data_IF_859794865052
#
_entry.id   IF_859794865052
#
_cell.length_a   1.000
_cell.length_b   1.000
_cell.length_c   1.000
_cell.angle_alpha   90.00
_cell.angle_beta   90.00
_cell.angle_gamma   90.00
#
_symmetry.space_group_name_H-M   'P 1'
#
loop_
_entity.id
_entity.type
_entity.pdbx_description
1 polymer ?
#
# COMPACT_ATOMS: atom_id res chain seq x y z
N UNK A 1 59.11 44.59 -19.70
CA UNK A 1 58.58 43.45 -21.26
C UNK A 1 59.05 42.17 -20.03
N UNK A 2 58.05 41.38 -19.85
CA UNK A 2 58.21 40.00 -19.36
C UNK A 2 58.96 39.16 -19.95
N UNK A 3 59.51 38.33 -18.62
CA UNK A 3 58.60 37.21 -18.62
C UNK A 3 58.96 36.48 -17.44
N UNK A 4 58.13 35.58 -16.62
CA UNK A 4 58.14 34.68 -15.55
C UNK A 4 58.86 33.33 -15.89
N UNK A 5 59.73 32.76 -15.29
CA UNK A 5 59.68 30.86 -15.18
C UNK A 5 59.24 30.51 -13.95
N UNK A 6 57.94 29.87 -13.62
CA UNK A 6 57.43 29.56 -12.78
C UNK A 6 58.23 28.47 -12.56
N UNK A 7 58.77 27.63 -10.89
CA UNK A 7 58.59 26.58 -10.49
C UNK A 7 57.11 25.64 -10.58
N UNK A 8 56.91 25.09 -11.30
CA UNK A 8 55.75 24.00 -10.94
C UNK A 8 56.36 22.89 -10.25
N UNK A 9 55.99 23.36 -9.00
CA UNK A 9 55.48 22.08 -7.96
C UNK A 9 54.30 20.91 -8.44
N UNK A 10 55.10 20.36 -8.70
CA UNK A 10 54.41 18.93 -8.84
C UNK A 10 53.38 18.57 -7.27
N UNK A 11 52.19 19.01 -7.51
CA UNK A 11 51.70 18.75 -6.41
C UNK A 11 50.93 17.31 -6.97
N UNK A 12 51.15 16.60 -6.34
CA UNK A 12 51.05 15.17 -6.28
C UNK A 12 49.42 15.25 -5.60
N UNK A 13 47.88 15.27 -5.99
CA UNK A 13 47.14 15.23 -5.02
C UNK A 13 46.55 13.81 -4.76
N UNK A 14 46.54 13.22 -3.54
CA UNK A 14 45.48 12.26 -2.75
C UNK A 14 44.26 12.25 -2.53
N UNK A 15 44.03 11.35 -3.31
CA UNK A 15 42.00 10.63 -3.09
C UNK A 15 41.95 9.94 -2.02
N UNK A 16 41.09 10.60 -1.15
CA UNK A 16 40.60 8.71 -0.39
C UNK A 16 39.27 8.85 -0.47
N UNK A 17 38.97 7.54 -1.09
CA UNK A 17 37.65 6.86 -1.26
C UNK A 17 36.99 5.94 -0.02
N UNK A 18 36.03 6.70 1.05
CA UNK A 18 35.33 5.81 1.41
C UNK A 18 34.15 5.25 1.20
N UNK A 19 34.23 3.38 1.51
CA UNK A 19 33.12 2.85 1.28
C UNK A 19 32.10 2.76 1.91
N UNK A 20 30.93 3.65 1.75
CA UNK A 20 29.37 3.39 2.67
C UNK A 20 29.22 2.49 2.00
N UNK A 21 29.21 1.73 3.58
CA UNK A 21 27.56 0.25 3.49
C UNK A 21 26.73 0.45 3.81
N UNK A 22 25.57 0.14 3.71
CA UNK A 22 24.18 0.79 4.30
C UNK A 22 24.31 -0.48 4.85
N UNK A 23 24.18 -0.73 6.00
CA UNK A 23 24.20 -2.21 5.93
C UNK A 23 22.36 -2.11 6.60
N UNK A 24 21.35 -2.98 5.73
CA UNK A 24 20.33 -2.97 6.22
C UNK A 24 20.12 -4.47 6.97
N UNK A 25 20.38 -4.59 8.23
CA UNK A 25 19.84 -5.55 9.37
C UNK A 25 18.56 -5.52 9.52
N UNK A 26 17.75 -7.35 9.17
CA UNK A 26 16.43 -7.01 8.99
C UNK A 26 16.22 -7.27 10.57
N UNK A 27 16.81 -7.06 11.12
CA UNK A 27 16.49 -7.26 12.49
C UNK A 27 16.32 -6.06 13.39
N UNK A 28 16.40 -4.47 12.74
CA UNK A 28 16.33 -3.66 12.72
C UNK A 28 15.21 -2.72 12.41
N UNK A 29 14.33 -2.63 11.66
CA UNK A 29 13.30 -2.34 10.86
C UNK A 29 12.24 -2.44 12.14
N UNK A 30 12.17 -2.58 13.16
CA UNK A 30 11.46 -2.11 14.13
C UNK A 30 11.78 -1.30 15.09
N UNK A 31 12.92 -0.05 14.84
CA UNK A 31 13.23 0.76 15.10
C UNK A 31 13.37 2.07 13.90
N UNK A 32 12.83 3.14 14.01
CA UNK A 32 13.02 4.09 13.21
C UNK A 32 14.83 4.89 12.82
N UNK A 33 15.46 4.10 13.76
CA UNK A 33 16.71 4.61 13.15
C UNK A 33 17.81 3.69 12.34
N UNK A 34 18.27 4.33 11.45
CA UNK A 34 19.28 3.69 10.61
C UNK A 34 20.73 4.04 10.80
N UNK A 35 21.14 3.06 11.00
CA UNK A 35 22.99 3.09 11.29
C UNK A 35 23.80 3.29 9.69
N UNK A 36 24.81 4.19 9.67
CA UNK A 36 25.81 4.46 8.96
C UNK A 36 27.10 3.87 8.92
N UNK A 37 27.57 3.02 8.52
CA UNK A 37 28.99 2.23 9.20
C UNK A 37 29.74 2.92 7.81
N UNK A 38 31.07 3.62 8.28
CA UNK A 38 32.20 3.86 7.41
C UNK A 38 33.09 3.27 7.54
N UNK A 39 33.42 2.54 6.19
CA UNK A 39 34.41 1.84 6.18
C UNK A 39 35.55 2.28 6.16
N UNK A 40 37.19 1.93 6.22
CA UNK A 40 38.10 2.50 6.17
C UNK A 40 38.60 3.72 4.89
N UNK A 41 39.14 4.76 5.17
CA UNK A 41 39.40 5.32 3.92
C UNK A 41 40.93 4.66 2.88
N UNK A 42 40.19 4.20 1.74
CA UNK A 42 41.37 3.82 0.73
C UNK A 42 42.11 5.22 0.08
N UNK A 43 43.68 4.85 -0.02
CA UNK A 43 44.06 6.23 -0.25
C UNK A 43 44.69 5.94 -1.92
N UNK A 44 44.26 6.33 -2.96
CA UNK A 44 44.84 6.64 -4.40
C UNK A 44 45.73 8.00 -4.79
N UNK A 45 46.60 7.28 -5.26
CA UNK A 45 47.98 8.10 -5.51
C UNK A 45 47.94 8.26 -7.33
N UNK A 46 47.04 8.87 -7.89
CA UNK A 46 47.05 8.44 -9.61
C UNK A 46 47.34 10.35 -10.35
N UNK A 47 48.11 10.84 -11.43
CA UNK A 47 48.10 11.54 -11.82
C UNK A 47 46.36 12.00 -12.78
N UNK A 48 45.74 13.06 -12.98
CA UNK A 48 44.58 12.92 -13.46
C UNK A 48 44.56 12.88 -15.35
N UNK A 49 44.56 11.66 -15.69
CA UNK A 49 44.82 12.15 -17.47
C UNK A 49 43.10 12.15 -17.67
N UNK A 50 42.85 13.01 -18.21
CA UNK A 50 41.29 13.52 -18.75
C UNK A 50 41.19 12.35 -19.82
N UNK A 51 40.05 11.16 -19.35
CA UNK A 51 38.95 10.17 -20.40
C UNK A 51 37.77 10.63 -19.75
N UNK A 52 36.79 10.87 -20.23
CA UNK A 52 35.60 10.96 -19.75
C UNK A 52 34.57 9.64 -20.24
N UNK A 53 34.37 8.82 -19.43
CA UNK A 53 33.59 8.06 -19.44
C UNK A 53 31.58 8.23 -19.06
N UNK A 54 31.21 7.37 -20.02
CA UNK A 54 29.98 7.95 -19.65
C UNK A 54 29.09 7.09 -18.56
N UNK A 55 28.25 7.82 -18.12
CA UNK A 55 27.08 7.01 -16.77
C UNK A 55 27.48 5.92 -16.23
N UNK A 56 27.55 6.31 -14.87
CA UNK A 56 26.98 6.04 -13.40
C UNK A 56 27.20 6.76 -12.23
N UNK A 57 26.18 7.14 -11.49
CA UNK A 57 25.96 8.44 -10.94
C UNK A 57 27.23 8.40 -10.05
N UNK A 58 28.13 9.56 -10.10
CA UNK A 58 29.72 9.75 -8.94
C UNK A 58 28.95 10.69 -8.19
N UNK A 59 28.71 10.45 -6.78
CA UNK A 59 28.94 11.28 -5.66
C UNK A 59 30.01 12.09 -5.80
N UNK A 60 30.18 13.19 -6.28
CA UNK A 60 31.72 13.93 -5.91
C UNK A 60 32.11 14.12 -4.18
N UNK A 61 32.62 13.69 -3.84
CA UNK A 61 33.74 14.06 -2.54
C UNK A 61 34.86 15.19 -2.65
N UNK A 62 34.50 16.77 -1.96
CA UNK A 62 35.11 17.97 -2.39
C UNK A 62 36.50 17.40 -2.22
N UNK A 63 37.39 18.55 -2.86
CA UNK A 63 38.36 19.26 -2.37
C UNK A 63 38.88 19.83 -1.46
N UNK A 64 40.05 19.05 -0.60
CA UNK A 64 40.62 19.52 0.37
C UNK A 64 42.14 20.83 -0.79
N UNK A 65 42.97 21.48 0.16
CA UNK A 65 43.62 22.44 -1.07
C UNK A 65 44.50 22.47 0.81
N UNK A 66 46.16 22.55 0.35
CA UNK A 66 47.36 22.72 1.11
C UNK A 66 47.40 23.42 2.18
N UNK A 67 46.89 23.61 3.26
CA UNK A 67 47.25 24.06 4.42
C UNK A 67 47.26 24.24 5.47
N UNK A 68 47.32 22.77 6.16
CA UNK A 68 47.42 22.64 7.58
C UNK A 68 48.91 21.52 7.91
N UNK A 69 49.61 21.61 8.96
CA UNK A 69 50.02 20.37 9.81
C UNK A 69 49.84 19.53 10.41
N UNK A 70 49.87 18.73 10.28
CA UNK A 70 49.37 17.41 11.47
C UNK A 70 50.28 17.90 12.76
N UNK A 71 48.91 17.41 13.28
CA UNK A 71 49.29 17.19 15.25
C UNK A 71 48.38 16.50 15.23
N UNK A 72 48.77 15.37 16.34
CA UNK A 72 48.44 14.07 16.41
C UNK A 72 47.47 14.33 18.38
N UNK A 73 46.11 13.68 18.30
CA UNK A 73 45.39 13.11 19.01
C UNK A 73 43.88 13.14 18.65
N UNK A 74 43.45 11.47 19.49
CA UNK A 74 41.95 11.93 18.69
C UNK A 74 40.86 12.09 19.18
N UNK A 75 39.64 12.25 17.89
CA UNK A 75 38.66 12.81 18.16
C UNK A 75 38.20 13.72 17.08
N UNK A 76 36.91 13.68 16.58
CA UNK A 76 36.57 14.95 16.46
C UNK A 76 37.27 15.22 14.39
N UNK A 77 36.64 14.77 13.55
CA UNK A 77 36.67 15.21 12.12
C UNK A 77 35.23 15.76 11.88
N UNK A 78 35.29 17.39 11.43
CA UNK A 78 34.33 18.11 11.31
C UNK A 78 34.21 18.16 9.87
N UNK A 79 33.40 17.32 8.93
CA UNK A 79 32.89 17.83 7.70
C UNK A 79 32.64 19.27 7.31
N UNK A 80 33.08 19.53 6.47
CA UNK A 80 32.34 20.88 5.64
C UNK A 80 31.15 21.39 4.94
N UNK A 81 30.47 22.09 4.99
CA UNK A 81 29.26 22.16 4.68
C UNK A 81 28.99 22.29 3.59
N UNK A 82 28.18 21.50 3.00
CA UNK A 82 27.60 21.16 1.71
C UNK A 82 26.73 22.32 0.93
N UNK A 83 27.12 22.49 -0.35
CA UNK A 83 25.77 23.43 -0.90
C UNK A 83 24.36 23.64 -0.46
N UNK A 84 24.09 24.53 0.15
CA UNK A 84 22.41 24.82 0.97
C UNK A 84 21.10 24.56 0.23
N UNK A 85 21.81 24.68 -1.63
CA UNK A 85 20.38 25.34 -1.84
C UNK A 85 19.35 24.32 -2.82
N UNK A 86 20.01 23.37 -3.21
CA UNK A 86 19.55 22.30 -4.53
C UNK A 86 18.41 21.39 -3.58
N UNK A 87 19.14 20.55 -2.23
CA UNK A 87 18.11 19.79 -1.80
C UNK A 87 17.35 20.55 -1.03
N UNK A 88 17.40 21.75 -0.28
CA UNK A 88 16.49 22.61 0.27
C UNK A 88 15.47 22.95 -0.22
N UNK A 89 15.33 22.96 -1.56
CA UNK A 89 14.61 23.38 -2.55
C UNK A 89 13.53 22.24 -3.05
N UNK A 90 14.02 21.09 -3.30
CA UNK A 90 13.89 19.92 -3.72
C UNK A 90 12.78 19.15 -1.94
N UNK A 91 13.78 19.65 -1.16
CA UNK A 91 12.87 18.57 -0.18
C UNK A 91 11.27 19.64 0.61
N UNK A 92 12.07 21.47 0.03
CA UNK A 92 10.76 22.16 0.38
C UNK A 92 9.68 22.32 -0.77
N UNK A 93 9.95 21.51 -1.84
CA UNK A 93 8.59 21.20 -2.63
C UNK A 93 7.56 19.75 -2.43
N UNK A 94 8.83 18.74 -2.14
CA UNK A 94 8.16 17.56 -1.38
C UNK A 94 7.06 17.85 -0.39
N UNK A 95 7.56 18.35 0.28
CA UNK A 95 7.18 18.63 1.63
C UNK A 95 6.08 19.88 2.12
N UNK A 96 5.91 20.70 0.90
CA UNK A 96 4.39 21.14 1.04
C UNK A 96 3.76 20.78 0.03
N UNK A 97 3.96 19.91 -0.71
CA UNK A 97 2.95 18.90 -1.34
C UNK A 97 2.20 17.93 -0.45
N UNK A 98 2.91 17.51 0.46
CA UNK A 98 2.54 16.42 1.64
C UNK A 98 1.71 17.40 2.38
N UNK A 99 1.76 18.29 2.69
CA UNK A 99 1.76 19.35 3.78
C UNK A 99 0.08 20.11 3.43
N UNK A 100 -0.08 20.22 2.33
CA UNK A 100 -1.58 20.94 1.96
C UNK A 100 -2.14 19.86 1.73
N UNK A 101 -1.88 18.35 1.07
CA UNK A 101 -2.65 17.56 1.16
C UNK A 101 -3.18 17.01 2.91
N UNK A 102 -2.67 16.98 3.53
CA UNK A 102 -2.69 16.87 5.38
C UNK A 102 -3.72 17.43 5.57
N UNK A 103 -4.03 18.97 5.39
CA UNK A 103 -5.02 19.79 6.16
C UNK A 103 -6.50 19.58 5.29
N UNK A 104 -6.50 19.22 4.19
CA UNK A 104 -7.79 18.67 3.31
C UNK A 104 -7.84 17.77 3.79
N UNK A 105 -7.29 16.47 3.76
CA UNK A 105 -7.75 14.99 4.72
C UNK A 105 -7.69 15.33 5.94
N UNK A 106 -6.88 15.71 7.01
CA UNK A 106 -7.36 16.41 8.41
C UNK A 106 -8.91 16.79 8.41
N UNK A 107 -9.60 17.35 7.30
CA UNK A 107 -11.01 18.30 7.64
C UNK A 107 -12.02 17.25 7.04
N UNK A 108 -12.02 17.15 6.16
CA UNK A 108 -12.53 15.71 5.75
C UNK A 108 -12.68 14.33 6.88
N UNK A 109 -11.31 13.80 7.40
CA UNK A 109 -11.45 13.33 8.56
C UNK A 109 -11.67 13.42 9.84
N UNK A 110 -12.01 14.89 10.32
CA UNK A 110 -12.36 15.79 11.25
C UNK A 110 -13.69 14.68 11.78
N UNK A 111 -15.01 14.43 11.16
CA UNK A 111 -16.28 14.07 11.44
C UNK A 111 -15.61 12.67 12.19
N UNK A 112 -14.76 12.03 11.52
CA UNK A 112 -14.99 10.36 11.38
C UNK A 112 -13.52 10.47 12.76
N UNK A 113 -12.59 11.47 12.77
CA UNK A 113 -11.81 11.03 14.08
C UNK A 113 -12.74 11.23 15.33
N UNK A 114 -13.73 12.57 15.26
CA UNK A 114 -14.54 12.58 16.47
C UNK A 114 -15.86 11.51 16.76
N UNK A 115 -16.28 10.55 15.55
CA UNK A 115 -16.63 9.35 16.17
C UNK A 115 -15.99 8.55 16.90
N UNK A 116 -14.56 8.81 16.19
CA UNK A 116 -13.62 7.19 16.49
C UNK A 116 -13.02 7.67 17.77
N UNK A 117 -13.33 8.86 18.44
CA UNK A 117 -12.59 9.44 19.80
C UNK A 117 -12.84 8.82 20.97
N UNK A 118 -14.47 8.19 20.45
CA UNK A 118 -14.80 7.14 21.95
C UNK A 118 -14.60 5.95 21.93
N UNK A 119 -13.23 5.52 21.22
CA UNK A 119 -12.61 4.46 21.27
C UNK A 119 -11.92 4.64 22.40
N UNK A 120 -11.72 3.61 23.25
CA UNK A 120 -10.93 3.38 24.56
C UNK A 120 -9.23 3.23 23.90
N UNK A 121 -8.19 3.89 24.54
CA UNK A 121 -6.86 3.36 23.82
C UNK A 121 -6.72 2.55 24.30
N UNK A 122 -5.82 1.26 23.50
CA UNK A 122 -5.52 0.16 23.50
C UNK A 122 -4.58 0.04 25.18
N UNK A 123 -4.35 0.27 25.79
CA UNK A 123 -3.42 0.51 27.19
C UNK A 123 -4.39 -0.07 28.17
N UNK A 124 -5.83 -0.14 27.67
CA UNK A 124 -6.79 -0.62 28.99
C UNK A 124 -7.31 -2.03 28.84
N UNK A 125 -6.93 -2.69 30.05
CA UNK A 125 -7.09 -4.33 29.83
C UNK A 125 -6.43 -5.45 28.67
N UNK A 126 -5.23 -5.07 28.20
CA UNK A 126 -4.64 -5.23 27.16
C UNK A 126 -5.56 -5.40 25.73
N UNK A 127 -6.10 -4.41 25.29
CA UNK A 127 -6.48 -3.86 24.71
C UNK A 127 -7.52 -4.91 24.24
N UNK A 128 -8.11 -5.42 25.06
CA UNK A 128 -9.83 -6.02 24.64
C UNK A 128 -11.05 -4.87 24.54
N UNK A 129 -10.91 -3.92 25.82
CA UNK A 129 -11.70 -3.47 25.42
C UNK A 129 -12.11 -2.41 24.55
N UNK A 130 -10.74 -1.87 24.13
CA UNK A 130 -10.97 -0.84 22.48
C UNK A 130 -11.54 -2.21 21.26
N UNK A 131 -11.11 -3.37 21.29
CA UNK A 131 -11.22 -4.41 20.72
C UNK A 131 -12.93 -4.56 20.70
N UNK A 132 -13.48 -4.89 22.08
CA UNK A 132 -14.77 -4.62 21.44
C UNK A 132 -15.70 -3.51 21.28
N UNK A 133 -15.17 -2.42 21.80
CA UNK A 133 -15.82 -0.83 21.72
C UNK A 133 -15.72 -0.91 19.62
N UNK A 134 -15.08 -1.33 19.32
CA UNK A 134 -14.53 -1.01 18.13
C UNK A 134 -15.33 -1.75 17.12
N UNK A 135 -15.89 -2.96 17.46
CA UNK A 135 -16.69 -3.81 16.91
C UNK A 135 -18.05 -4.00 16.76
N UNK A 136 -18.09 -3.14 17.97
CA UNK A 136 -19.98 -2.42 18.02
C UNK A 136 -20.14 -1.70 17.16
N UNK A 137 -18.91 -0.82 16.89
CA UNK A 137 -19.05 0.58 16.33
C UNK A 137 -18.83 0.47 14.71
N UNK A 138 -18.13 -0.34 14.60
CA UNK A 138 -18.36 -0.74 12.73
C UNK A 138 -19.54 -1.35 12.60
N UNK A 139 -19.89 -2.22 13.55
CA UNK A 139 -21.21 -3.40 13.62
C UNK A 139 -22.60 -1.89 13.62
N UNK A 140 -22.64 -1.04 13.68
CA UNK A 140 -23.55 0.27 14.50
C UNK A 140 -23.29 1.00 12.51
N UNK A 141 -21.85 1.34 12.58
CA UNK A 141 -22.16 2.08 11.18
C UNK A 141 -22.50 1.63 10.06
N UNK A 142 -22.02 0.02 10.03
CA UNK A 142 -21.81 -0.72 8.58
C UNK A 142 -23.66 -0.73 8.54
N UNK A 143 -25.12 -0.74 10.10
CA UNK A 143 -25.86 -0.99 9.64
C UNK A 143 -26.43 0.32 8.99
N UNK A 144 -25.73 1.23 9.62
CA UNK A 144 -26.09 3.04 8.78
C UNK A 144 -26.03 2.73 7.41
N UNK A 145 -24.86 2.11 7.02
CA UNK A 145 -24.19 2.47 5.96
C UNK A 145 -25.06 1.79 5.02
N UNK A 146 -25.65 0.15 5.03
CA UNK A 146 -26.62 -0.29 4.72
C UNK A 146 -27.46 0.72 4.66
N UNK A 147 -28.60 0.88 5.44
CA UNK A 147 -29.91 1.32 5.41
C UNK A 147 -29.75 2.52 4.25
N UNK A 148 -28.53 3.77 4.46
CA UNK A 148 -28.80 4.70 3.62
C UNK A 148 -28.64 4.05 2.58
N UNK A 149 -27.59 3.37 2.20
CA UNK A 149 -27.18 2.36 0.39
C UNK A 149 -28.39 2.05 -0.24
N UNK A 150 -29.08 1.44 0.64
CA UNK A 150 -30.78 1.09 0.55
C UNK A 150 -31.80 2.18 -0.09
N UNK A 151 -31.76 3.30 0.67
CA UNK A 151 -32.15 4.42 0.16
C UNK A 151 -32.01 4.97 -0.80
N UNK A 152 -30.56 5.26 -0.90
CA UNK A 152 -30.22 6.09 -1.83
C UNK A 152 -30.59 4.96 -3.82
N UNK A 153 -30.49 3.98 -3.43
CA UNK A 153 -30.72 2.70 -4.69
C UNK A 153 -32.40 3.40 -4.77
N UNK A 154 -33.09 3.09 -3.89
CA UNK A 154 -34.42 3.39 -4.13
C UNK A 154 -34.90 5.18 -4.92
N UNK A 155 -34.10 5.99 -4.25
CA UNK A 155 -33.86 7.27 -5.03
C UNK A 155 -33.97 7.55 -6.47
N UNK A 156 -32.55 6.79 -6.26
CA UNK A 156 -32.20 6.69 -7.95
C UNK A 156 -32.84 5.23 -9.14
N UNK A 157 -34.03 4.66 -8.72
CA UNK A 157 -34.66 3.59 -9.30
C UNK A 157 -33.78 2.46 -9.49
N UNK A 158 -32.94 2.02 -8.56
CA UNK A 158 -32.49 0.82 -8.90
C UNK A 158 -32.62 -0.09 -8.05
N UNK A 159 -32.80 -1.69 -8.50
CA UNK A 159 -33.86 -2.63 -7.91
C UNK A 159 -32.24 -2.65 -6.52
N UNK A 160 -32.69 -3.08 -5.46
CA UNK A 160 -31.97 -3.75 -4.70
C UNK A 160 -30.94 -4.71 -4.73
N UNK A 161 -30.96 -5.24 -5.56
CA UNK A 161 -30.74 -6.65 -5.98
C UNK A 161 -29.08 -6.46 -7.03
N UNK A 162 -29.58 -4.98 -7.49
CA UNK A 162 -28.29 -4.20 -8.49
C UNK A 162 -27.53 -3.28 -7.82
N UNK A 163 -28.57 -2.74 -6.53
CA UNK A 163 -27.44 -1.59 -5.58
C UNK A 163 -26.80 -3.03 -4.32
N UNK A 164 -27.29 -3.91 -4.21
CA UNK A 164 -26.39 -4.91 -3.23
C UNK A 164 -24.81 -5.42 -3.74
N UNK A 165 -25.01 -5.72 -5.36
CA UNK A 165 -23.85 -5.99 -5.90
C UNK A 165 -22.96 -5.02 -6.54
N UNK A 166 -23.69 -3.98 -6.47
CA UNK A 166 -22.30 -2.71 -7.26
C UNK A 166 -22.42 -2.03 -5.52
N UNK A 167 -22.79 -1.26 -5.24
CA UNK A 167 -22.35 0.29 -3.82
C UNK A 167 -22.38 -0.63 -2.63
N UNK A 168 -22.92 -1.53 -2.50
CA UNK A 168 -22.65 -2.62 -1.04
C UNK A 168 -21.28 -2.91 -1.07
N UNK A 169 -21.38 -3.94 -2.32
CA UNK A 169 -20.12 -5.08 -2.36
C UNK A 169 -19.35 -4.49 -2.54
N UNK A 170 -19.40 -3.11 -3.27
CA UNK A 170 -17.83 -2.42 -3.69
C UNK A 170 -17.66 -1.36 -1.90
N UNK A 171 -18.46 -0.99 -1.56
CA UNK A 171 -17.98 -0.31 -0.04
C UNK A 171 -17.55 -1.00 0.94
N UNK A 172 -17.79 -2.15 1.13
CA UNK A 172 -17.32 -3.30 1.86
C UNK A 172 -15.85 -3.49 1.70
N UNK A 173 -15.66 -3.79 -0.05
CA UNK A 173 -14.59 -4.90 -0.56
C UNK A 173 -13.43 -3.85 -0.59
N UNK A 174 -13.78 -3.01 -1.47
CA UNK A 174 -12.91 -1.49 -1.39
C UNK A 174 -11.88 -0.95 0.13
N UNK A 175 -11.84 -1.29 1.15
CA UNK A 175 -11.65 -1.06 2.47
C UNK A 175 -10.98 -2.17 3.21
N UNK A 176 -11.50 -2.84 2.45
CA UNK A 176 -10.94 -4.36 3.21
C UNK A 176 -9.83 -4.84 2.13
N UNK A 177 -9.79 -4.22 0.92
CA UNK A 177 -8.74 -4.64 -0.29
C UNK A 177 -8.03 -3.67 0.38
N UNK A 178 -8.06 -2.11 0.35
CA UNK A 178 -6.71 -1.63 0.93
C UNK A 178 -6.47 -1.65 2.60
N UNK A 179 -6.84 -2.14 3.72
CA UNK A 179 -6.29 -3.04 4.83
C UNK A 179 -5.60 -4.15 4.37
N UNK A 180 -6.14 -5.16 3.54
CA UNK A 180 -5.29 -6.56 3.15
C UNK A 180 -3.92 -6.16 2.22
N UNK A 181 -4.14 -4.61 1.59
CA UNK A 181 -2.83 -4.51 0.70
C UNK A 181 -1.85 -3.66 1.94
N UNK A 182 -2.11 -2.92 3.13
CA UNK A 182 -2.19 -1.95 3.78
C UNK A 182 -1.02 -3.53 4.76
N UNK A 183 -1.58 -4.24 5.41
CA UNK A 183 -1.19 -5.83 6.10
C UNK A 183 0.18 -6.25 5.32
N UNK A 184 -0.05 -6.80 4.22
CA UNK A 184 0.57 -7.22 2.72
C UNK A 184 2.12 -6.62 2.77
N UNK A 185 2.04 -4.94 2.89
CA UNK A 185 3.13 -4.11 2.76
C UNK A 185 4.01 -4.35 3.93
N UNK A 186 3.06 -4.44 5.16
CA UNK A 186 3.96 -4.40 6.66
C UNK A 186 4.56 -5.69 6.69
N UNK A 187 3.56 -6.82 6.72
CA UNK A 187 3.90 -8.03 7.12
C UNK A 187 5.40 -8.80 6.13
N UNK A 188 6.42 -9.06 6.78
CA UNK A 188 7.35 -9.99 5.88
C UNK A 188 6.14 -11.40 4.97
N UNK A 189 5.91 -12.10 5.99
CA UNK A 189 5.34 -13.33 5.27
C UNK A 189 3.58 -12.99 4.22
N UNK A 190 3.07 -12.08 4.82
CA UNK A 190 1.77 -10.98 3.96
C UNK A 190 0.53 -12.45 4.54
N UNK A 191 0.98 -13.02 5.77
CA UNK A 191 0.00 -14.02 6.41
C UNK A 191 -1.50 -13.16 7.01
N UNK A 192 -1.57 -11.98 7.35
CA UNK A 192 -2.21 -11.00 7.42
C UNK A 192 -3.14 -10.47 6.82
N UNK A 193 -2.50 -10.80 5.62
CA UNK A 193 -3.44 -10.63 4.28
C UNK A 193 -4.45 -11.21 3.89
N UNK A 194 -3.44 -12.44 3.82
CA UNK A 194 -4.40 -13.79 3.53
C UNK A 194 -5.77 -14.15 4.59
N UNK A 195 -5.44 -14.08 5.35
CA UNK A 195 -6.34 -13.92 6.78
C UNK A 195 -7.60 -12.79 6.66
N UNK A 196 -7.06 -11.62 6.14
CA UNK A 196 -7.95 -10.82 6.11
C UNK A 196 -9.02 -10.67 4.89
N UNK A 197 -8.75 -11.44 3.41
CA UNK A 197 -9.14 -11.05 2.55
C UNK A 197 -9.98 -12.99 2.74
N UNK A 198 -9.10 -13.62 2.74
CA UNK A 198 -10.06 -15.43 3.24
C UNK A 198 -11.20 -15.05 4.48
N UNK A 199 -10.87 -14.97 5.59
CA UNK A 199 -11.80 -14.37 6.85
C UNK A 199 -12.88 -13.29 6.52
N UNK A 200 -12.83 -12.54 5.88
CA UNK A 200 -13.93 -11.21 5.80
C UNK A 200 -15.17 -11.92 4.45
N UNK A 201 -14.16 -12.62 3.44
CA UNK A 201 -15.33 -13.24 2.77
C UNK A 201 -15.75 -14.64 3.42
N UNK A 202 -15.53 -15.34 4.04
CA UNK A 202 -15.72 -16.01 4.66
C UNK A 202 -17.08 -15.78 6.21
N UNK A 203 -16.28 -14.79 6.71
CA UNK A 203 -17.85 -14.27 7.58
C UNK A 203 -18.82 -13.57 6.76
N UNK A 204 -18.66 -13.01 5.62
CA UNK A 204 -20.11 -12.70 5.16
C UNK A 204 -20.88 -13.20 4.52
N UNK A 205 -20.48 -14.79 3.92
CA UNK A 205 -21.18 -16.40 3.46
C UNK A 205 -21.76 -16.28 4.66
N UNK A 206 -20.99 -17.07 5.66
CA UNK A 206 -21.60 -17.90 6.83
C UNK A 206 -22.10 -17.05 7.45
N UNK A 207 -21.32 -16.19 8.36
CA UNK A 207 -22.05 -15.47 9.64
C UNK A 207 -23.01 -14.70 8.81
N UNK A 208 -22.88 -13.44 8.01
CA UNK A 208 -23.80 -12.49 7.49
C UNK A 208 -25.24 -13.57 6.66
N UNK A 209 -24.94 -14.37 5.98
CA UNK A 209 -26.06 -14.43 5.06
C UNK A 209 -26.17 -16.11 6.48
N UNK A 210 -25.71 -16.83 6.77
CA UNK A 210 -26.25 -18.16 7.44
C UNK A 210 -26.61 -17.89 8.56
N UNK A 211 -26.01 -17.29 9.69
CA UNK A 211 -26.66 -16.58 11.06
C UNK A 211 -28.38 -16.08 10.84
N UNK A 212 -28.24 -15.05 9.45
CA UNK A 212 -29.96 -14.83 9.40
C UNK A 212 -31.02 -15.54 8.83
N UNK A 213 -30.32 -16.72 8.04
CA UNK A 213 -31.15 -17.32 7.75
C UNK A 213 -31.28 -18.20 8.50
N UNK A 214 -30.45 -18.88 9.24
CA UNK A 214 -30.53 -19.83 10.78
C UNK A 214 -31.98 -19.29 11.68
N UNK A 215 -31.21 -17.96 12.03
CA UNK A 215 -32.37 -17.28 13.22
C UNK A 215 -33.83 -17.11 12.50
N UNK A 216 -34.01 -16.73 11.12
CA UNK A 216 -35.60 -16.37 10.36
C UNK A 216 -36.34 -17.86 10.24
N UNK A 217 -35.17 -19.13 9.79
CA UNK A 217 -35.69 -20.48 10.09
C UNK A 217 -36.36 -20.66 11.09
N UNK A 218 -35.67 -20.48 12.83
CA UNK A 218 -36.27 -21.10 13.77
C UNK A 218 -37.22 -20.49 14.15
N UNK A 219 -37.35 -18.95 14.07
CA UNK A 219 -38.48 -18.05 14.19
C UNK A 219 -39.67 -18.66 13.41
N UNK A 220 -39.82 -19.22 12.01
CA UNK A 220 -40.87 -19.90 11.49
C UNK A 220 -41.30 -20.91 11.72
N UNK A 221 -40.35 -21.56 12.00
CA UNK A 221 -40.52 -23.01 13.12
C UNK A 221 -41.42 -22.85 13.97
N UNK A 222 -40.90 -22.30 14.96
CA UNK A 222 -41.35 -21.95 15.88
C UNK A 222 -43.17 -21.51 16.24
N UNK A 223 -43.65 -20.68 15.38
CA UNK A 223 -44.86 -19.94 14.54
C UNK A 223 -45.50 -21.14 13.68
N UNK A 224 -44.49 -22.62 13.70
CA UNK A 224 -45.76 -23.56 12.45
C UNK A 224 -45.62 -23.27 10.96
N UNK A 225 -45.10 -22.20 10.26
CA UNK A 225 -44.84 -21.33 9.88
C UNK A 225 -43.54 -21.90 8.72
N UNK A 226 -43.91 -22.08 7.30
CA UNK A 226 -42.53 -22.53 6.65
C UNK A 226 -41.97 -21.21 5.92
N UNK A 227 -40.82 -21.39 6.18
CA UNK A 227 -40.18 -19.87 5.60
C UNK A 227 -39.22 -20.47 4.29
N UNK A 228 -40.15 -19.64 2.92
CA UNK A 228 -40.13 -20.29 1.88
C UNK A 228 -38.96 -18.52 1.14
N UNK A 229 -38.06 -19.16 0.41
CA UNK A 229 -36.87 -17.99 0.04
C UNK A 229 -36.47 -18.20 -1.19
N UNK A 230 -37.53 -17.40 -1.88
CA UNK A 230 -36.78 -17.45 -3.65
C UNK A 230 -35.46 -16.80 -3.96
N UNK A 231 -35.18 -17.91 -4.80
CA UNK A 231 -33.67 -17.97 -5.21
C UNK A 231 -33.70 -16.47 -6.57
N UNK A 232 -34.38 -15.93 -6.99
CA UNK A 232 -34.54 -15.27 -7.94
C UNK A 232 -33.52 -15.30 -9.24
N UNK A 233 -32.88 -14.27 -9.20
CA UNK A 233 -31.65 -14.05 -10.07
C UNK A 233 -30.17 -14.28 -9.85
N UNK A 234 -30.17 -14.70 -7.72
CA UNK A 234 -29.37 -15.06 -7.23
C UNK A 234 -28.24 -16.42 -7.84
N UNK A 235 -28.70 -17.33 -8.40
CA UNK A 235 -28.64 -18.24 -8.33
C UNK A 235 -27.74 -18.24 -9.86
N UNK A 236 -28.29 -17.08 -10.98
CA UNK A 236 -27.57 -16.82 -12.15
C UNK A 236 -25.92 -16.07 -11.71
N UNK A 237 -26.23 -15.14 -10.66
CA UNK A 237 -25.10 -14.22 -10.35
C UNK A 237 -24.23 -15.31 -9.71
N UNK A 238 -24.20 -15.72 -9.13
CA UNK A 238 -23.26 -16.72 -8.12
C UNK A 238 -22.83 -17.47 -9.72
N UNK A 239 -23.22 -18.41 -10.17
CA UNK A 239 -22.86 -18.98 -11.58
C UNK A 239 -22.10 -18.22 -12.30
N UNK A 240 -22.32 -17.01 -12.74
CA UNK A 240 -21.48 -16.14 -13.24
C UNK A 240 -20.15 -16.04 -12.50
N UNK A 241 -20.48 -15.74 -11.54
CA UNK A 241 -19.57 -15.09 -10.36
C UNK A 241 -18.29 -16.35 -10.36
N UNK A 242 -18.28 -17.69 -10.54
CA UNK A 242 -17.62 -18.98 -10.24
C UNK A 242 -16.87 -19.03 -11.72
N UNK A 243 -17.61 -18.66 -12.88
CA UNK A 243 -17.45 -18.58 -14.03
C UNK A 243 -15.81 -17.60 -14.18
N UNK A 244 -16.14 -16.42 -13.99
CA UNK A 244 -15.77 -15.18 -13.86
C UNK A 244 -14.03 -15.44 -12.98
N UNK A 245 -14.29 -15.90 -11.68
CA UNK A 245 -13.64 -16.54 -10.90
C UNK A 245 -12.39 -17.58 -11.31
N UNK A 246 -12.89 -18.71 -12.02
CA UNK A 246 -12.45 -19.41 -13.21
C UNK A 246 -11.60 -18.89 -13.92
N UNK A 247 -11.88 -18.11 -14.57
CA UNK A 247 -11.42 -17.21 -15.62
C UNK A 247 -10.02 -16.34 -14.91
N UNK A 248 -10.41 -15.89 -14.26
CA UNK A 248 -9.44 -14.94 -12.95
C UNK A 248 -8.40 -15.81 -12.09
N UNK A 249 -8.43 -16.65 -11.86
CA UNK A 249 -7.28 -18.48 -11.45
C UNK A 249 -6.84 -18.55 -12.21
N UNK A 250 -7.11 -18.76 -13.37
CA UNK A 250 -6.17 -19.18 -14.70
C UNK A 250 -5.46 -18.33 -15.05
N UNK A 251 -5.96 -16.42 -15.32
CA UNK A 251 -4.90 -16.10 -15.84
C UNK A 251 -3.58 -15.96 -14.94
N UNK A 252 -3.91 -16.19 -13.40
CA UNK A 252 -3.20 -15.74 -11.95
C UNK A 252 -2.13 -17.16 -12.71
N UNK A 253 -2.43 -18.56 -12.81
CA UNK A 253 -1.98 -20.00 -12.83
C UNK A 253 -1.15 -19.87 -14.36
N UNK A 254 -1.55 -18.83 -15.01
CA UNK A 254 -0.81 -18.85 -16.57
C UNK A 254 0.43 -18.00 -16.22
N UNK A 255 0.06 -16.99 -15.18
CA UNK A 255 0.87 -15.82 -15.02
C UNK A 255 2.07 -16.68 -14.08
N UNK A 256 2.21 -17.42 -13.44
CA UNK A 256 3.11 -18.29 -12.03
C UNK A 256 4.17 -19.48 -12.88
N UNK A 257 3.25 -19.97 -14.04
CA UNK A 257 3.84 -20.72 -14.99
C UNK A 257 5.00 -20.40 -16.45
N UNK A 258 4.25 -19.08 -16.71
CA UNK A 258 5.00 -18.59 -17.88
C UNK A 258 6.23 -18.29 -17.34
N UNK A 259 7.65 -18.63 -18.72
CA UNK A 259 8.21 -18.48 -18.54
C UNK A 259 9.33 -16.72 -18.52
N UNK A 260 8.07 -15.91 -19.00
CA UNK A 260 8.29 -15.10 -18.99
C UNK A 260 7.91 -13.93 -18.11
N UNK A 261 7.38 -14.30 -17.04
CA UNK A 261 6.42 -13.68 -15.78
C UNK A 261 7.00 -14.16 -14.69
N UNK A 262 6.91 -15.38 -13.96
CA UNK A 262 7.10 -16.03 -13.34
C UNK A 262 6.66 -15.27 -11.59
N UNK A 263 5.23 -14.45 -11.86
CA UNK A 263 4.68 -13.43 -10.91
C UNK A 263 3.32 -13.80 -11.07
N UNK A 264 2.93 -13.96 -9.72
CA UNK A 264 1.12 -13.93 -9.32
C UNK A 264 0.49 -12.67 -9.61
N UNK A 265 1.10 -11.53 -8.57
CA UNK A 265 0.62 -10.47 -8.43
C UNK A 265 1.95 -9.08 -9.13
N UNK A 266 2.43 -9.86 -9.51
CA UNK A 266 3.72 -8.63 -9.90
C UNK A 266 4.69 -8.87 -10.88
N UNK A 267 5.45 -8.56 -11.55
CA UNK A 267 6.33 -8.83 -13.04
C UNK A 267 6.43 -7.50 -13.54
N UNK A 268 6.66 -7.46 -14.90
CA UNK A 268 7.23 -6.90 -15.95
C UNK A 268 5.78 -5.82 -15.74
N UNK A 269 6.13 -4.71 -15.91
CA UNK A 269 4.65 -3.59 -15.74
C UNK A 269 3.84 -3.83 -16.82
N UNK A 270 3.96 -3.97 -18.39
CA UNK A 270 2.49 -4.27 -19.37
C UNK A 270 1.67 -5.56 -19.07
N UNK A 271 2.48 -6.49 -18.30
CA UNK A 271 1.88 -8.01 -18.05
C UNK A 271 0.81 -7.50 -16.68
N UNK A 272 1.18 -6.96 -15.93
CA UNK A 272 0.32 -6.25 -15.00
C UNK A 272 -0.59 -5.66 -15.01
N UNK A 273 -0.31 -4.40 -16.08
CA UNK A 273 -1.55 -3.75 -16.85
C UNK A 273 -2.79 -4.55 -17.29
N UNK A 274 -1.96 -5.49 -17.61
CA UNK A 274 -2.86 -6.75 -18.95
C UNK A 274 -3.80 -7.27 -18.31
N UNK A 275 -3.02 -7.73 -17.36
CA UNK A 275 -3.98 -8.70 -16.50
C UNK A 275 -5.08 -8.13 -15.28
N UNK A 276 -4.80 -7.05 -14.94
CA UNK A 276 -5.71 -5.64 -14.13
C UNK A 276 -6.57 -5.45 -15.10
N UNK A 277 -6.48 -4.90 -16.41
CA UNK A 277 -7.77 -4.63 -16.97
C UNK A 277 -8.24 -5.67 -17.19
N UNK A 278 -7.57 -7.00 -17.87
CA UNK A 278 -8.73 -8.44 -17.99
C UNK A 278 -9.70 -8.56 -16.88
N UNK A 279 -9.36 -8.32 -15.32
CA UNK A 279 -10.32 -8.45 -14.28
C UNK A 279 -10.92 -7.56 -13.87
N UNK A 280 -10.56 -6.74 -13.94
CA UNK A 280 -11.49 -5.20 -14.01
C UNK A 280 -12.64 -5.48 -15.57
N UNK A 281 -12.73 -5.62 -16.70
CA UNK A 281 -13.33 -6.26 -18.35
C UNK A 281 -14.51 -7.09 -17.42
N UNK A 282 -13.99 -8.20 -16.66
CA UNK A 282 -14.67 -10.05 -15.91
C UNK A 282 -15.50 -9.15 -15.39
N UNK A 283 -15.10 -7.91 -14.14
CA UNK A 283 -16.22 -7.32 -12.99
C UNK A 283 -17.09 -6.61 -13.83
N UNK A 284 -16.95 -5.92 -14.97
CA UNK A 284 -17.90 -5.02 -15.82
C UNK A 284 -19.01 -5.86 -16.52
N UNK A 285 -18.44 -6.95 -17.33
CA UNK A 285 -19.24 -7.97 -17.48
C UNK A 285 -20.19 -8.55 -16.89
N UNK A 286 -19.63 -8.91 -15.67
CA UNK A 286 -20.70 -9.53 -14.20
C UNK A 286 -21.65 -8.81 -14.25
N UNK A 287 -21.10 -7.12 -13.82
CA UNK A 287 -22.45 -6.42 -13.67
C UNK A 287 -23.11 -6.27 -14.39
N UNK A 288 -23.00 -5.71 -15.66
CA UNK A 288 -23.87 -5.64 -16.75
C UNK A 288 -24.48 -6.79 -17.19
N UNK A 289 -24.39 -7.84 -16.67
CA UNK A 289 -24.97 -9.34 -17.09
C UNK A 289 -26.24 -9.08 -15.72
N UNK A 290 -25.40 -9.11 -14.88
CA UNK A 290 -26.32 -9.30 -13.11
C UNK A 290 -27.46 -8.09 -13.32
N UNK A 291 -27.24 -6.92 -14.14
CA UNK A 291 -28.09 -5.84 -14.00
C UNK A 291 -29.12 -6.30 -14.88
N UNK A 292 -28.73 -6.40 -16.28
CA UNK A 292 -29.72 -7.08 -17.22
C UNK A 292 -30.71 -8.34 -16.51
N UNK A 293 -30.01 -9.57 -16.36
CA UNK A 293 -31.17 -10.35 -15.56
C UNK A 293 -32.12 -9.72 -14.26
N UNK A 294 -31.36 -9.09 -13.81
CA UNK A 294 -32.84 -8.36 -12.90
C UNK A 294 -33.41 -7.90 -13.13
N UNK A 295 -32.93 -6.68 -14.10
CA UNK A 295 -34.61 -6.17 -14.41
C UNK A 295 -35.15 -6.77 -15.86
N UNK A 296 -35.03 -8.62 -16.14
CA UNK A 296 -35.11 -9.28 -16.97
C UNK A 296 -35.49 -8.81 -18.39
N UNK A 297 -34.51 -8.27 -18.83
CA UNK A 297 -34.04 -7.85 -20.18
C UNK A 297 -33.94 -8.99 -21.11
N UNK A 298 -32.83 -9.57 -20.31
CA UNK A 298 -32.46 -11.33 -21.02
C UNK A 298 -32.78 -12.57 -19.94
#
# INVERSE_FOLDING_TARGET
MNCLKNRQLLKTKFFAQIRIEIINDDRYEKSEDFYVQLGQPVWESGLMQSTIPTKKEKIVCGQADSKSQFFSSPGHLQLAPAIPGSFKRLWRTKRKLVISDQKFMHFLCLPWKLLFACIPPTDYAHGWVCFCVAIIFIGLLTAVIGDVAAMFGCTIGLKDTVTAITLVALGTSIPDTFASKLAAVQDKTADSSIGNVTGSNAVNVFLGIGVAWAIAAIYHAKQGTVFHVHAGSLATSVALFLMGSVICISILQIRRFSKSVHAELGGPAKCKWMSSIAFFFTWIVYITYCTLDAYCVI
#
